data_IF_026007246195
#
_entry.id   IF_026007246195
#
_cell.length_a   1.000
_cell.length_b   1.000
_cell.length_c   1.000
_cell.angle_alpha   90.00
_cell.angle_beta   90.00
_cell.angle_gamma   90.00
#
_symmetry.space_group_name_H-M   'P 1'
#
loop_
_entity.id
_entity.type
_entity.pdbx_description
1 polymer ?
#
# COMPACT_ATOMS: atom_id res chain seq x y z
N UNK A 1 -4.47 0.12 13.99
CA UNK A 1 -5.22 0.10 12.54
C UNK A 1 -6.30 -0.94 12.63
N UNK A 2 -7.42 -0.53 11.90
CA UNK A 2 -8.82 -1.37 12.03
C UNK A 2 -8.91 -1.72 10.55
N UNK A 3 -8.71 -3.07 10.16
CA UNK A 3 -9.04 -3.32 9.10
C UNK A 3 -10.32 -4.09 8.81
N UNK A 4 -11.51 -4.05 7.40
CA UNK A 4 -12.69 -4.61 7.40
C UNK A 4 -12.66 -6.25 6.38
N UNK A 5 -12.95 -7.26 6.57
CA UNK A 5 -12.84 -8.43 6.44
C UNK A 5 -14.07 -9.36 6.64
N UNK A 6 -14.17 -10.56 5.77
CA UNK A 6 -14.94 -11.60 6.30
C UNK A 6 -16.20 -10.83 7.16
N UNK A 7 -16.76 -9.58 6.59
CA UNK A 7 -17.82 -9.39 7.30
C UNK A 7 -17.59 -8.93 8.90
N UNK A 8 -16.33 -8.59 8.78
CA UNK A 8 -16.00 -8.41 10.48
C UNK A 8 -15.20 -7.03 10.48
N UNK A 9 -14.55 -6.72 11.85
CA UNK A 9 -14.13 -5.83 12.16
C UNK A 9 -12.44 -6.43 13.23
N UNK A 10 -11.20 -5.95 12.33
CA UNK A 10 -10.01 -7.01 12.56
C UNK A 10 -9.39 -5.49 13.26
N UNK A 11 -8.77 -5.81 14.40
CA UNK A 11 -7.55 -5.04 14.74
C UNK A 11 -6.07 -5.45 14.44
N UNK A 12 -5.20 -4.86 13.81
CA UNK A 12 -3.83 -4.92 13.32
C UNK A 12 -3.04 -4.05 13.71
N UNK A 13 -2.15 -4.61 14.40
CA UNK A 13 -0.67 -4.31 15.03
C UNK A 13 -0.09 -3.73 13.95
N UNK A 14 0.97 -2.24 14.12
CA UNK A 14 1.59 -2.06 12.69
C UNK A 14 0.96 -0.71 12.51
N UNK A 15 2.02 -0.03 11.46
CA UNK A 15 1.40 1.28 10.94
C UNK A 15 0.98 0.92 9.17
N UNK A 16 0.77 2.27 8.87
CA UNK A 16 -0.14 2.34 7.41
C UNK A 16 1.12 1.91 6.35
N UNK A 17 1.83 1.59 6.28
CA UNK A 17 3.02 1.46 5.83
C UNK A 17 3.52 -0.41 5.91
N UNK A 18 3.62 -0.77 7.05
CA UNK A 18 3.38 -2.00 7.38
C UNK A 18 2.05 -2.40 6.09
N UNK A 19 1.16 -2.33 6.63
CA UNK A 19 -0.14 -2.79 5.92
C UNK A 19 -0.01 -3.07 4.21
N UNK A 20 -0.03 -1.39 3.84
CA UNK A 20 0.42 -1.02 1.94
C UNK A 20 1.25 -1.81 1.70
N UNK A 21 2.46 -2.64 2.68
CA UNK A 21 3.40 -3.82 1.88
C UNK A 21 2.28 -4.71 1.97
N UNK A 22 2.25 -5.03 2.88
CA UNK A 22 1.77 -6.54 2.82
C UNK A 22 0.55 -6.58 1.77
N UNK A 23 -0.62 -5.34 1.56
CA UNK A 23 -1.44 -5.48 0.30
C UNK A 23 -0.34 -5.76 -0.64
N UNK A 24 0.28 -4.81 -1.13
CA UNK A 24 0.81 -4.70 -2.47
C UNK A 24 1.76 -6.07 -2.90
N UNK A 25 2.18 -7.01 -2.06
CA UNK A 25 2.90 -8.06 -2.00
C UNK A 25 1.97 -9.38 -2.07
N UNK A 26 0.58 -8.80 -2.02
CA UNK A 26 -0.17 -9.92 -1.78
C UNK A 26 -1.10 -9.59 -3.27
N UNK A 27 -0.72 -9.04 -3.96
CA UNK A 27 -0.90 -8.41 -5.35
C UNK A 27 -0.02 -8.42 -6.36
N UNK A 28 1.57 -8.96 -5.81
CA UNK A 28 2.49 -9.39 -6.61
C UNK A 28 2.89 -7.88 -7.27
N UNK A 29 2.66 -7.00 -6.48
CA UNK A 29 3.68 -5.77 -6.70
C UNK A 29 4.35 -5.21 -5.86
N UNK A 30 5.31 -4.25 -6.41
CA UNK A 30 6.28 -3.13 -4.91
C UNK A 30 5.91 -1.83 -4.90
N UNK A 31 6.25 -1.62 -3.72
CA UNK A 31 6.02 0.04 -3.57
C UNK A 31 6.75 0.90 -4.39
N UNK A 32 6.38 1.80 -5.01
CA UNK A 32 6.42 2.37 -6.06
C UNK A 32 7.32 3.39 -5.69
N UNK A 33 8.57 3.57 -6.07
CA UNK A 33 9.36 4.62 -5.55
C UNK A 33 8.20 6.43 -6.05
N UNK A 34 7.96 7.06 -5.23
CA UNK A 34 7.23 8.53 -5.84
C UNK A 34 7.55 9.12 -6.99
N UNK A 35 9.01 9.44 -6.96
CA UNK A 35 9.80 9.98 -8.15
C UNK A 35 9.96 8.95 -9.19
N UNK A 36 10.03 8.03 -9.20
CA UNK A 36 9.60 6.84 -10.36
C UNK A 36 8.29 7.30 -11.23
N UNK A 37 7.41 7.04 -10.29
CA UNK A 37 6.06 6.65 -10.19
C UNK A 37 5.75 8.71 -11.06
N UNK A 38 6.14 9.71 -10.58
CA UNK A 38 5.92 11.17 -10.65
C UNK A 38 6.90 10.98 -12.63
N UNK A 39 7.60 10.52 -12.63
CA UNK A 39 8.54 10.30 -13.69
C UNK A 39 7.96 9.96 -14.78
N UNK A 40 6.99 8.42 -14.78
CA UNK A 40 6.50 7.69 -15.71
C UNK A 40 5.26 8.51 -15.81
N UNK A 41 4.29 9.11 -14.95
CA UNK A 41 3.18 9.83 -15.47
C UNK A 41 3.54 11.26 -16.07
N UNK A 42 4.68 11.58 -16.29
CA UNK A 42 5.22 13.03 -17.07
C UNK A 42 4.41 14.30 -16.34
N UNK A 43 4.83 14.56 -14.67
CA UNK A 43 4.64 15.19 -13.63
C UNK A 43 5.76 15.90 -13.15
N UNK A 44 6.68 15.74 -14.55
CA UNK A 44 8.25 15.95 -13.80
C UNK A 44 8.90 16.87 -14.88
N UNK A 45 8.32 17.52 -16.17
CA UNK A 45 8.61 18.17 -16.99
C UNK A 45 8.11 19.58 -16.62
#
# INVERSE_FOLDING_TARGET
>A
MWVIEDQNIFEIEGDFDDYRKEILASLGEELANPSKVAAAAGCLE
#
